data_IF_446743082297
#
_entry.id   IF_446743082297
#
_cell.length_a   1.000
_cell.length_b   1.000
_cell.length_c   1.000
_cell.angle_alpha   90.00
_cell.angle_beta   90.00
_cell.angle_gamma   90.00
#
_symmetry.space_group_name_H-M   'P 1'
#
loop_
_entity.id
_entity.type
_entity.pdbx_description
1 polymer ?
#
# COMPACT_ATOMS: atom_id res chain seq x y z
N UNK A 1 50.02 64.45 -4.78
CA UNK A 1 48.24 64.25 -4.41
C UNK A 1 48.15 62.71 -5.24
N UNK A 2 48.96 62.13 -6.14
CA UNK A 2 48.59 61.57 -7.14
C UNK A 2 48.89 59.96 -6.81
N UNK A 3 49.83 59.90 -5.34
CA UNK A 3 50.14 58.30 -4.91
C UNK A 3 49.38 58.44 -3.87
N UNK A 4 48.27 58.92 -3.19
CA UNK A 4 47.78 58.51 -2.40
C UNK A 4 46.17 58.41 -2.78
N UNK A 5 45.98 59.15 -3.88
CA UNK A 5 44.69 58.42 -4.71
C UNK A 5 45.08 57.22 -5.36
N UNK A 6 46.42 56.63 -5.72
CA UNK A 6 46.40 55.82 -6.84
C UNK A 6 46.30 54.74 -5.11
N UNK A 7 47.00 55.09 -4.10
CA UNK A 7 46.71 53.96 -3.08
C UNK A 7 45.02 53.20 -2.34
N UNK A 8 44.46 54.50 -2.79
CA UNK A 8 42.99 54.04 -2.52
C UNK A 8 42.21 53.52 -3.43
N UNK A 9 42.53 54.11 -4.89
CA UNK A 9 42.20 53.15 -6.14
C UNK A 9 42.20 51.84 -5.96
N UNK A 10 43.39 51.50 -5.57
CA UNK A 10 43.87 49.97 -5.61
C UNK A 10 43.37 48.98 -4.09
N UNK A 11 42.93 49.96 -3.25
CA UNK A 11 42.24 49.15 -2.02
C UNK A 11 40.86 49.30 -2.22
N UNK A 12 40.38 49.96 -2.76
CA UNK A 12 38.52 50.19 -3.58
C UNK A 12 39.15 48.69 -4.91
N UNK A 13 39.86 48.89 -5.19
CA UNK A 13 39.38 47.66 -6.46
C UNK A 13 39.86 46.22 -5.73
N UNK A 14 40.79 46.22 -4.29
CA UNK A 14 40.88 45.26 -3.73
C UNK A 14 39.96 44.89 -2.76
N UNK A 15 38.65 45.73 -2.50
CA UNK A 15 37.82 45.24 -2.00
C UNK A 15 36.47 44.91 -2.63
N UNK A 16 36.90 45.37 -3.93
CA UNK A 16 35.84 45.04 -5.02
C UNK A 16 35.45 43.64 -5.50
N UNK A 17 37.24 43.47 -5.83
CA UNK A 17 37.61 41.38 -5.45
C UNK A 17 37.21 40.89 -4.82
N UNK A 18 37.56 41.20 -3.04
CA UNK A 18 37.05 40.76 -2.52
C UNK A 18 35.84 40.28 -2.55
N UNK A 19 34.54 41.42 -2.68
CA UNK A 19 33.20 41.08 -2.78
C UNK A 19 32.90 39.95 -3.71
N UNK A 20 33.32 40.19 -4.88
CA UNK A 20 33.12 39.12 -6.01
C UNK A 20 33.56 38.15 -5.42
N UNK A 21 34.88 37.80 -4.86
CA UNK A 21 34.85 36.38 -4.42
C UNK A 21 33.98 35.82 -3.45
N UNK A 22 33.68 36.66 -2.49
CA UNK A 22 32.57 36.18 -1.53
C UNK A 22 31.44 35.67 -1.96
N UNK A 23 31.15 36.96 -3.42
CA UNK A 23 29.93 36.51 -3.72
C UNK A 23 29.32 35.31 -4.59
N UNK A 24 30.76 34.74 -5.30
CA UNK A 24 30.72 33.43 -6.19
C UNK A 24 30.83 32.11 -5.00
N UNK A 25 31.75 32.76 -3.64
CA UNK A 25 31.72 31.55 -2.82
C UNK A 25 30.26 31.15 -2.45
N UNK A 26 29.16 32.38 -1.80
CA UNK A 26 28.24 32.02 -1.45
C UNK A 26 26.68 31.54 -2.51
N UNK A 27 27.26 31.64 -3.83
CA UNK A 27 26.39 30.98 -5.04
C UNK A 27 26.97 29.60 -4.78
N UNK A 28 28.06 28.92 -5.24
CA UNK A 28 28.49 27.69 -5.20
C UNK A 28 28.10 26.93 -4.10
N UNK A 29 28.79 27.53 -2.63
CA UNK A 29 27.91 26.95 -1.35
C UNK A 29 26.03 26.47 -1.39
N UNK A 30 25.61 27.85 -1.77
CA UNK A 30 24.11 27.77 -2.14
C UNK A 30 23.70 26.53 -3.07
N UNK A 31 24.21 26.39 -4.22
CA UNK A 31 23.87 25.57 -5.36
C UNK A 31 24.55 23.90 -4.93
N UNK A 32 25.36 24.15 -4.15
CA UNK A 32 26.11 22.41 -3.75
C UNK A 32 24.97 21.89 -2.43
N UNK A 33 24.30 23.01 -1.84
CA UNK A 33 23.14 22.62 -0.29
C UNK A 33 22.00 22.45 -1.91
N UNK A 34 21.45 22.95 -2.51
CA UNK A 34 20.30 23.05 -3.14
C UNK A 34 20.24 21.32 -4.31
N UNK A 35 22.06 21.19 -4.50
CA UNK A 35 22.03 19.78 -5.03
C UNK A 35 22.09 18.48 -4.23
N UNK A 36 22.29 18.76 -3.18
CA UNK A 36 22.43 17.38 -2.14
C UNK A 36 21.04 17.57 -1.31
N UNK A 37 20.40 18.57 -1.35
CA UNK A 37 19.26 18.53 -0.85
C UNK A 37 17.96 17.72 -1.76
N UNK A 38 17.82 18.30 -3.10
CA UNK A 38 17.13 17.64 -4.19
C UNK A 38 17.58 16.64 -4.63
N UNK A 39 18.79 15.93 -4.25
CA UNK A 39 19.14 14.29 -4.18
C UNK A 39 18.45 13.80 -2.37
N UNK A 40 18.28 14.38 -1.58
CA UNK A 40 17.71 13.51 -0.56
C UNK A 40 16.54 13.76 -0.12
N UNK A 41 16.04 14.88 -0.76
CA UNK A 41 13.91 15.10 -1.03
C UNK A 41 14.07 14.07 -2.00
N UNK A 42 14.55 13.55 -3.45
CA UNK A 42 13.78 12.85 -4.18
C UNK A 42 13.42 11.43 -3.43
N UNK A 43 11.62 11.38 -3.78
CA UNK A 43 11.34 10.36 -2.90
C UNK A 43 11.85 9.30 -3.50
N UNK A 44 12.65 7.87 -2.96
CA UNK A 44 13.21 6.82 -4.34
C UNK A 44 12.30 6.09 -5.00
N UNK A 45 13.30 6.36 -6.50
CA UNK A 45 12.55 6.41 -7.44
C UNK A 45 11.08 5.28 -7.34
N UNK A 46 10.13 5.57 -7.87
CA UNK A 46 8.94 4.45 -7.47
C UNK A 46 9.67 3.66 -8.51
N UNK A 47 9.86 2.45 -8.29
CA UNK A 47 10.60 1.62 -9.51
C UNK A 47 9.40 1.06 -9.52
N UNK A 48 8.77 1.41 -10.78
CA UNK A 48 7.41 1.28 -11.26
C UNK A 48 7.37 -0.20 -11.57
N UNK A 49 6.88 -1.61 -10.65
CA UNK A 49 7.14 -2.38 -10.74
C UNK A 49 6.90 -3.04 -12.27
N UNK A 50 7.39 -3.48 -12.78
CA UNK A 50 7.08 -3.84 -14.03
C UNK A 50 6.22 -4.59 -13.99
N UNK A 51 4.91 -4.41 -15.17
CA UNK A 51 3.60 -5.61 -15.55
C UNK A 51 4.13 -6.39 -15.36
N UNK A 52 4.57 -6.93 -15.82
CA UNK A 52 5.30 -8.50 -15.58
C UNK A 52 5.47 -9.07 -14.30
N UNK A 53 6.47 -8.03 -13.39
CA UNK A 53 6.43 -8.70 -12.23
C UNK A 53 5.41 -9.03 -11.44
N UNK A 54 4.17 -7.70 -11.42
CA UNK A 54 2.89 -7.95 -10.76
C UNK A 54 2.55 -8.74 -11.53
N UNK A 55 2.68 -9.79 -12.60
CA UNK A 55 1.76 -10.34 -13.16
C UNK A 55 2.40 -11.90 -12.51
N UNK A 56 3.58 -11.61 -12.35
CA UNK A 56 4.64 -12.98 -11.76
C UNK A 56 4.01 -12.99 -10.56
N UNK A 57 3.92 -11.88 -9.88
CA UNK A 57 3.39 -12.13 -7.91
C UNK A 57 1.93 -12.84 -7.81
N UNK A 58 1.35 -11.88 -8.95
CA UNK A 58 -0.21 -12.94 -9.00
C UNK A 58 -0.20 -14.02 -9.61
N UNK A 59 0.80 -14.36 -10.32
CA UNK A 59 0.41 -16.06 -10.43
C UNK A 59 0.75 -17.13 -9.48
N UNK A 60 2.29 -16.39 -8.59
CA UNK A 60 2.55 -16.84 -7.23
C UNK A 60 1.42 -17.32 -6.52
N UNK A 61 0.77 -16.38 -6.14
CA UNK A 61 -0.19 -16.24 -5.34
C UNK A 61 -1.46 -16.93 -5.82
N UNK A 62 -1.69 -17.22 -7.23
CA UNK A 62 -2.22 -18.40 -7.57
C UNK A 62 -1.74 -19.95 -7.60
N UNK A 63 -0.79 -19.98 -7.52
CA UNK A 63 -0.07 -21.62 -7.33
C UNK A 63 -0.67 -22.32 -6.07
N UNK A 64 0.03 -20.99 -5.29
CA UNK A 64 -0.70 -21.40 -3.80
C UNK A 64 -1.66 -21.87 -3.63
N UNK A 65 -2.64 -21.17 -4.18
CA UNK A 65 -4.72 -21.65 -4.14
C UNK A 65 -4.45 -22.44 -4.37
N UNK A 66 -4.02 -22.89 -5.61
CA UNK A 66 -4.23 -24.38 -6.66
C UNK A 66 -3.84 -25.88 -5.96
N UNK A 67 -2.55 -25.37 -5.39
CA UNK A 67 -1.80 -26.61 -4.01
C UNK A 67 -2.49 -26.36 -3.31
N UNK A 68 -3.26 -25.31 -2.67
CA UNK A 68 -4.56 -26.21 -1.44
C UNK A 68 -5.26 -26.43 -2.16
N UNK A 69 -6.46 -26.32 -2.90
CA UNK A 69 -7.22 -26.60 -4.05
C UNK A 69 -7.00 -28.15 -3.90
N UNK A 70 -5.28 -28.84 -4.59
CA UNK A 70 -5.16 -30.12 -4.74
C UNK A 70 -4.93 -30.66 -3.25
N UNK A 71 -4.68 -29.91 -2.26
CA UNK A 71 -4.59 -30.94 -1.01
C UNK A 71 -6.10 -30.92 -0.61
N UNK A 72 -6.52 -30.17 -0.67
CA UNK A 72 -8.29 -30.57 0.01
C UNK A 72 -9.03 -31.51 -1.18
N UNK A 73 -8.81 -31.54 -2.56
CA UNK A 73 -9.64 -32.65 -3.48
C UNK A 73 -8.77 -33.74 -2.67
N UNK A 74 -7.41 -34.05 -2.27
CA UNK A 74 -6.80 -35.63 -2.11
C UNK A 74 -7.46 -35.97 -0.80
N UNK A 75 -7.60 -34.74 0.26
CA UNK A 75 -7.99 -34.72 1.94
C UNK A 75 -9.27 -34.17 1.71
N UNK A 76 -9.93 -34.44 1.35
CA UNK A 76 -11.41 -33.76 1.90
C UNK A 76 -12.14 -33.37 3.07
N UNK A 77 -11.65 -32.45 3.48
CA UNK A 77 -11.93 -31.81 4.89
C UNK A 77 -13.79 -30.77 5.07
N UNK A 78 -13.86 -30.85 6.35
CA UNK A 78 -15.42 -30.17 6.11
C UNK A 78 -14.93 -28.58 6.85
N UNK A 79 -13.98 -28.34 7.53
CA UNK A 79 -12.96 -26.97 7.48
C UNK A 79 -12.50 -26.55 7.47
N UNK A 80 -11.36 -25.69 7.22
CA UNK A 80 -10.17 -25.38 7.04
C UNK A 80 -9.69 -25.21 8.35
N UNK A 81 -8.02 -24.80 8.48
CA UNK A 81 -7.33 -25.00 9.77
C UNK A 81 -7.27 -23.20 9.38
N UNK A 82 -7.02 -22.71 10.99
CA UNK A 82 -6.60 -21.47 10.90
C UNK A 82 -6.03 -20.46 10.26
N UNK A 83 -4.64 -21.50 9.91
CA UNK A 83 -3.43 -20.89 9.23
C UNK A 83 -3.92 -21.24 7.73
N UNK A 84 -4.59 -22.07 6.91
CA UNK A 84 -4.96 -21.90 5.79
C UNK A 84 -6.03 -20.92 5.51
N UNK A 85 -7.12 -20.62 6.56
CA UNK A 85 -7.35 -19.26 6.89
C UNK A 85 -7.23 -18.04 6.56
N UNK A 86 -5.98 -17.99 7.13
CA UNK A 86 -5.08 -16.67 7.18
C UNK A 86 -4.32 -16.52 5.88
N UNK A 87 -3.37 -17.91 5.18
CA UNK A 87 -3.27 -17.71 3.89
C UNK A 87 -3.72 -17.53 2.80
N UNK A 88 -5.23 -18.01 2.85
CA UNK A 88 -5.92 -17.60 1.81
C UNK A 88 -6.49 -15.80 1.80
N UNK A 89 -6.58 -15.87 3.08
CA UNK A 89 -7.27 -14.23 3.20
C UNK A 89 -5.75 -13.22 2.45
N UNK A 90 -4.46 -13.83 2.86
CA UNK A 90 -3.10 -12.31 2.27
C UNK A 90 -3.00 -13.15 1.37
N UNK A 91 -3.42 -14.38 -0.08
CA UNK A 91 -3.21 -14.66 -1.40
C UNK A 91 -4.04 -13.33 -1.42
N UNK A 92 -5.82 -13.20 -1.03
CA UNK A 92 -6.74 -12.28 -1.86
C UNK A 92 -6.41 -11.19 -1.43
N UNK A 93 -5.81 -10.70 -0.25
CA UNK A 93 -4.86 -8.79 -0.43
C UNK A 93 -3.91 -9.03 -1.39
N UNK A 94 -2.83 -9.84 -1.91
CA UNK A 94 -1.84 -9.92 -2.59
C UNK A 94 -2.56 -9.68 -3.92
N UNK A 95 -3.15 -10.56 -4.51
CA UNK A 95 -4.55 -10.65 -6.15
C UNK A 95 -4.68 -9.14 -5.92
N UNK A 96 -5.56 -8.75 -5.07
CA UNK A 96 -6.10 -7.91 -4.85
C UNK A 96 -5.33 -6.33 -4.97
N UNK A 97 -3.99 -6.29 -4.41
CA UNK A 97 -3.24 -5.41 -4.77
C UNK A 97 -2.56 -5.31 -6.00
N UNK A 98 -2.07 -6.47 -6.43
CA UNK A 98 -2.08 -6.62 -7.97
C UNK A 98 -2.61 -6.14 -8.76
N UNK A 99 -3.83 -6.87 -8.81
CA UNK A 99 -5.32 -6.06 -9.64
C UNK A 99 -4.84 -4.77 -9.52
N UNK A 100 -5.22 -4.30 -8.96
CA UNK A 100 -4.90 -2.57 -8.52
C UNK A 100 -4.08 -2.00 -8.91
N UNK A 101 -3.03 -2.52 -8.58
CA UNK A 101 -1.67 -2.00 -8.87
C UNK A 101 -2.05 -1.66 -11.00
N UNK A 102 -2.07 -2.84 -11.40
CA UNK A 102 -2.12 -3.32 -12.86
C UNK A 102 -3.41 -2.46 -13.51
N UNK A 103 -4.54 -2.23 -13.34
CA UNK A 103 -5.18 -1.21 -13.24
C UNK A 103 -5.26 0.23 -13.25
N UNK A 104 -4.37 0.52 -12.23
CA UNK A 104 -3.72 1.93 -12.12
C UNK A 104 -2.92 2.11 -13.43
N UNK A 105 -2.13 1.27 -13.60
CA UNK A 105 -1.25 1.29 -14.61
C UNK A 105 -1.20 1.35 -16.18
N UNK A 106 -3.11 0.80 -16.40
CA UNK A 106 -3.45 0.58 -17.42
C UNK A 106 -2.98 -0.53 -18.62
N UNK A 107 -2.40 -1.41 -17.68
CA UNK A 107 -1.72 -2.65 -18.03
C UNK A 107 -2.68 -3.79 -17.63
N UNK A 108 -4.09 -3.66 -17.05
CA UNK A 108 -4.81 -4.63 -17.04
C UNK A 108 -5.87 -5.19 -18.38
N UNK A 109 -5.61 -6.24 -19.04
CA UNK A 109 -5.94 -6.67 -20.21
C UNK A 109 -7.55 -6.91 -20.05
N UNK A 110 -7.51 -7.80 -18.80
CA UNK A 110 -8.96 -8.29 -18.23
C UNK A 110 -9.20 -9.93 -18.93
N UNK A 111 -10.29 -10.64 -18.85
CA UNK A 111 -10.73 -12.18 -19.22
C UNK A 111 -10.62 -11.73 -20.58
N UNK A 112 -9.70 -12.56 -21.07
CA UNK A 112 -8.75 -14.01 -20.34
C UNK A 112 -7.55 -13.74 -19.79
N UNK A 113 -6.74 -13.76 -19.92
CA UNK A 113 -5.61 -13.32 -19.19
C UNK A 113 -5.45 -12.88 -17.69
N UNK A 114 -6.19 -11.61 -17.40
CA UNK A 114 -7.05 -11.09 -15.98
C UNK A 114 -8.04 -11.19 -15.29
N UNK A 115 -7.68 -12.40 -14.57
CA UNK A 115 -8.76 -12.98 -13.56
C UNK A 115 -8.77 -11.94 -12.50
N UNK A 116 -10.35 -11.51 -12.00
CA UNK A 116 -10.76 -10.74 -10.77
C UNK A 116 -10.33 -12.33 -9.75
N UNK A 117 -10.32 -11.70 -8.37
CA UNK A 117 -10.45 -12.59 -7.14
C UNK A 117 -11.34 -13.80 -7.16
N UNK A 118 -12.51 -12.66 -7.43
CA UNK A 118 -13.96 -13.99 -7.77
C UNK A 118 -14.41 -14.76 -8.74
N UNK A 119 -13.37 -14.36 -9.88
CA UNK A 119 -13.50 -15.55 -10.91
C UNK A 119 -12.20 -16.72 -10.52
N UNK A 120 -11.12 -16.21 -10.05
CA UNK A 120 -9.96 -17.53 -9.38
C UNK A 120 -10.83 -18.12 -8.44
N UNK A 121 -11.49 -17.34 -7.65
CA UNK A 121 -12.13 -18.40 -6.30
C UNK A 121 -13.33 -19.18 -6.75
N UNK A 122 -13.99 -19.21 -8.04
CA UNK A 122 -15.69 -19.29 -8.46
C UNK A 122 -14.69 -20.66 -9.58
N UNK A 123 -13.38 -20.71 -9.47
CA UNK A 123 -12.58 -21.85 -10.48
C UNK A 123 -11.90 -23.27 -9.59
N UNK A 124 -11.96 -22.84 -7.96
CA UNK A 124 -11.66 -23.77 -6.79
C UNK A 124 -12.75 -23.60 -6.40
N UNK A 125 -13.44 -25.08 -6.55
CA UNK A 125 -14.36 -25.34 -5.60
C UNK A 125 -14.54 -25.58 -4.48
N UNK A 126 -13.48 -26.28 -3.97
CA UNK A 126 -13.41 -26.73 -2.58
C UNK A 126 -12.82 -25.44 -1.65
N UNK A 127 -11.69 -24.66 -2.11
CA UNK A 127 -11.69 -23.85 -1.66
C UNK A 127 -12.28 -22.90 -1.64
N UNK A 128 -13.14 -22.42 -2.77
CA UNK A 128 -14.28 -21.67 -2.35
C UNK A 128 -15.16 -21.88 -0.87
N UNK A 129 -15.97 -23.15 -1.51
CA UNK A 129 -16.65 -23.56 -0.44
C UNK A 129 -16.77 -23.58 1.08
N UNK A 130 -15.00 -23.91 1.60
CA UNK A 130 -14.91 -24.08 2.78
C UNK A 130 -14.58 -22.55 2.52
N UNK A 131 -13.47 -21.62 2.42
CA UNK A 131 -13.85 -20.08 2.58
C UNK A 131 -14.72 -19.44 2.76
N UNK A 132 -15.82 -19.80 2.32
CA UNK A 132 -17.26 -18.99 2.17
C UNK A 132 -17.30 -19.47 3.80
N UNK A 133 -17.62 -20.67 4.44
CA UNK A 133 -18.58 -21.25 5.17
C UNK A 133 -17.37 -20.77 6.53
N UNK A 134 -16.26 -20.51 6.63
CA UNK A 134 -15.29 -20.13 7.29
C UNK A 134 -15.58 -18.62 7.80
N UNK A 135 -15.73 -17.75 6.45
CA UNK A 135 -16.25 -16.15 6.31
C UNK A 135 -17.64 -16.04 7.35
N UNK A 136 -18.93 -17.25 6.57
CA UNK A 136 -19.76 -17.12 7.22
C UNK A 136 -19.63 -17.10 9.19
N UNK A 137 -19.04 -17.91 9.79
CA UNK A 137 -19.02 -18.25 10.66
C UNK A 137 -18.34 -17.46 11.68
N UNK A 138 -17.34 -16.55 10.99
CA UNK A 138 -16.82 -15.61 11.46
C UNK A 138 -17.30 -14.39 11.62
N UNK A 139 -18.78 -14.55 10.94
CA UNK A 139 -19.29 -13.09 10.68
C UNK A 139 -20.65 -13.23 11.83
N UNK A 140 -21.27 -14.97 12.26
CA UNK A 140 -22.14 -14.77 13.41
C UNK A 140 -21.70 -14.03 14.48
N UNK A 141 -20.07 -13.83 15.28
CA UNK A 141 -20.38 -13.45 16.36
C UNK A 141 -20.89 -11.75 16.12
N UNK A 142 -20.86 -11.47 15.07
CA UNK A 142 -20.96 -9.21 15.20
C UNK A 142 -22.71 -9.11 15.16
N UNK A 143 -23.50 -10.05 14.63
CA UNK A 143 -25.17 -10.28 13.98
C UNK A 143 -25.85 -10.14 15.67
N UNK A 144 -24.87 -11.43 16.27
CA UNK A 144 -25.57 -11.61 17.23
C UNK A 144 -25.54 -10.97 18.79
N UNK A 145 -24.42 -10.26 18.61
CA UNK A 145 -24.03 -9.25 19.44
C UNK A 145 -24.95 -7.54 19.14
N UNK A 146 -24.83 -7.64 17.52
CA UNK A 146 -26.00 -6.33 17.60
C UNK A 146 -27.40 -7.03 17.79
N UNK A 147 -27.87 -8.08 17.83
CA UNK A 147 -28.86 -8.44 17.90
C UNK A 147 -29.74 -8.54 19.50
N UNK A 148 -28.57 -9.04 20.43
CA UNK A 148 -28.58 -9.04 21.88
C UNK A 148 -28.41 -7.65 22.26
N UNK A 149 -27.61 -6.53 21.91
CA UNK A 149 -27.77 -5.31 22.72
C UNK A 149 -29.03 -4.58 21.84
N UNK A 150 -29.57 -4.84 20.82
CA UNK A 150 -30.86 -4.41 20.43
C UNK A 150 -31.88 -5.29 21.40
N UNK A 151 -32.30 -5.91 21.38
CA UNK A 151 -33.01 -6.57 22.48
C UNK A 151 -32.85 -6.18 24.30
N UNK A 152 -31.64 -5.61 24.41
CA UNK A 152 -31.41 -5.44 25.75
C UNK A 152 -31.50 -3.57 25.73
N UNK A 153 -32.02 -2.98 24.71
CA UNK A 153 -32.57 -1.44 24.70
C UNK A 153 -33.97 -1.87 24.89
N UNK A 154 -34.45 -2.94 24.14
CA UNK A 154 -36.50 -2.54 23.80
C UNK A 154 -36.48 -3.25 25.42
N UNK A 155 -35.95 -3.82 26.31
CA UNK A 155 -36.76 -4.33 27.73
C UNK A 155 -36.56 -3.41 28.61
N UNK A 156 -35.46 -1.97 28.43
CA UNK A 156 -35.08 -1.35 29.72
C UNK A 156 -36.04 -0.36 29.27
N UNK A 157 -36.85 -0.14 27.63
CA UNK A 157 -37.58 0.99 28.11
C UNK A 157 -39.21 0.51 28.23
N UNK A 158 -39.54 -0.59 28.42
CA UNK A 158 -40.70 -0.84 28.62
C UNK A 158 -41.11 -0.71 30.54
N UNK A 159 -39.97 -1.17 31.10
CA UNK A 159 -39.85 -1.08 32.49
C UNK A 159 -39.61 0.52 33.05
N UNK A 160 -39.75 1.56 31.84
CA UNK A 160 -39.79 3.10 32.71
C UNK A 160 -41.40 3.43 32.89
N UNK A 161 -42.30 2.84 31.92
CA UNK A 161 -43.95 3.47 31.48
C UNK A 161 -44.46 3.29 32.98
N UNK A 162 -43.95 2.20 33.86
CA UNK A 162 -45.15 2.10 35.31
C UNK A 162 -44.88 1.90 36.80
N UNK A 163 -44.14 3.33 36.64
CA UNK A 163 -44.00 4.26 37.73
C UNK A 163 -44.43 5.63 37.49
N UNK A 164 -45.70 5.92 37.22
CA UNK A 164 -46.47 7.40 37.54
C UNK A 164 -47.73 6.92 37.85
#
# INVERSE_FOLDING_TARGET
MDTALLVVILLLMLLLICFLLFYFFTQQSLRDITARLNVALQPPAVVKKNSEAIRRERAFAHDQLMLLEADLTNNPREVLTPEELASIDQISKTMRTCIAALKKSDEWIGIPFDFEWTDILARLPNVNTLYRKAIAIDGEPEQQALASESQKMGNNTATIGQRR
#
